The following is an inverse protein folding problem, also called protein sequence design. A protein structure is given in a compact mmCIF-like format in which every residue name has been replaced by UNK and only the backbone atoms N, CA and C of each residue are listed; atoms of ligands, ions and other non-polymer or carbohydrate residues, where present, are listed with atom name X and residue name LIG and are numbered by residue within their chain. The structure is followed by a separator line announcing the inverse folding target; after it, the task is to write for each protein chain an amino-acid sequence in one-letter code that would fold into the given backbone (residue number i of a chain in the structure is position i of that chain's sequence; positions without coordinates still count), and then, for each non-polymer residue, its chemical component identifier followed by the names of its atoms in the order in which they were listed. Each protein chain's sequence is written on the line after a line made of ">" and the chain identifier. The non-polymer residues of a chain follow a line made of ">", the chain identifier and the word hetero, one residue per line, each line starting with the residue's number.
data_IF_566314921866
#
_entry.id   IF_566314921866
#
_cell.length_a   1.000
_cell.length_b   1.000
_cell.length_c   1.000
_cell.angle_alpha   90.00
_cell.angle_beta   90.00
_cell.angle_gamma   90.00
#
_symmetry.space_group_name_H-M   'P 1'
#
loop_
_entity.id
_entity.type
_entity.pdbx_description
1 polymer ?
#
# COMPACT_ATOMS: atom_id res chain seq x y z
N UNK A 1 -11.13 6.73 1.10
CA UNK A 1 -10.58 5.74 1.85
C UNK A 1 -11.79 4.67 1.27
N UNK A 2 -10.79 3.65 0.55
CA UNK A 2 -11.65 2.48 0.05
C UNK A 2 -12.49 1.94 1.25
N UNK A 3 -13.81 1.25 0.71
CA UNK A 3 -14.48 0.40 2.00
C UNK A 3 -13.33 -0.66 2.45
N UNK A 4 -12.78 -1.47 1.62
CA UNK A 4 -11.61 -2.18 1.94
C UNK A 4 -10.83 -2.03 3.04
N UNK A 5 -10.17 -0.62 2.75
CA UNK A 5 -9.37 0.10 4.19
C UNK A 5 -9.49 0.20 5.24
N UNK A 6 -11.04 -0.01 5.22
CA UNK A 6 -11.70 -0.01 6.48
C UNK A 6 -11.93 -0.97 7.12
N UNK A 7 -12.42 -2.51 6.69
CA UNK A 7 -12.60 -3.46 6.77
C UNK A 7 -11.12 -3.90 7.27
N UNK A 8 -9.87 -3.72 6.72
CA UNK A 8 -9.03 -4.31 6.77
C UNK A 8 -8.14 -3.52 8.26
N UNK A 9 -8.58 -2.11 8.02
CA UNK A 9 -8.31 -1.33 9.74
C UNK A 9 -9.10 -2.14 11.09
N UNK A 10 -10.39 -2.31 11.09
CA UNK A 10 -11.31 -2.65 11.44
C UNK A 10 -10.52 -4.31 12.33
N UNK A 11 -10.39 -5.40 11.48
CA UNK A 11 -9.66 -6.38 11.18
C UNK A 11 -8.31 -6.61 12.27
N UNK A 12 -7.43 -5.23 11.82
CA UNK A 12 -6.27 -5.07 12.46
C UNK A 12 -6.24 -4.37 13.90
N UNK A 13 -7.27 -3.65 14.12
CA UNK A 13 -7.76 -3.47 15.77
C UNK A 13 -8.38 -4.20 16.63
N UNK A 14 -8.98 -5.31 15.87
CA UNK A 14 -9.70 -6.51 16.77
C UNK A 14 -8.54 -7.39 16.99
N UNK A 15 -7.60 -7.90 16.29
CA UNK A 15 -6.84 -8.97 15.61
C UNK A 15 -5.68 -8.25 17.37
N UNK A 16 -5.53 -7.32 16.94
CA UNK A 16 -4.41 -6.53 17.71
C UNK A 16 -4.25 -6.32 19.32
N UNK A 17 -5.78 -6.07 19.49
CA UNK A 17 -6.47 -5.94 20.76
C UNK A 17 -6.25 -7.17 21.17
N UNK A 18 -7.05 -8.50 20.81
CA UNK A 18 -6.66 -10.04 21.17
C UNK A 18 -5.55 -10.18 21.34
N UNK A 19 -4.23 -9.90 19.96
CA UNK A 19 -3.15 -10.39 20.88
C UNK A 19 -2.00 -9.96 21.39
N UNK A 20 -2.22 -8.88 21.84
CA UNK A 20 -1.45 -8.11 21.98
C UNK A 20 -1.92 -6.64 23.57
N UNK A 21 -3.49 -7.16 23.42
CA UNK A 21 -4.14 -5.88 24.42
C UNK A 21 -3.34 -4.36 23.97
N UNK A 22 -3.29 -4.39 23.35
CA UNK A 22 -2.82 -3.15 22.34
C UNK A 22 -4.03 -2.06 22.03
N UNK A 23 -4.65 -1.22 22.64
CA UNK A 23 -5.12 -0.34 21.75
C UNK A 23 -5.42 0.44 20.88
N UNK A 24 -5.68 0.05 19.51
CA UNK A 24 -5.38 0.87 18.76
C UNK A 24 -6.71 2.00 18.09
N UNK A 25 -5.75 2.89 18.37
CA UNK A 25 -6.71 4.51 17.68
C UNK A 25 -7.41 4.35 15.74
N UNK A 26 -7.92 3.93 15.30
CA UNK A 26 -8.08 3.86 13.65
C UNK A 26 -7.67 5.30 13.38
N UNK A 27 -8.37 6.22 13.77
CA UNK A 27 -8.74 7.69 13.55
C UNK A 27 -6.94 8.27 13.13
N UNK A 28 -6.01 8.22 14.70
CA UNK A 28 -5.18 8.60 14.63
C UNK A 28 -4.16 7.80 13.38
N UNK A 29 -4.26 6.55 13.68
CA UNK A 29 -3.49 5.90 12.45
C UNK A 29 -3.90 5.74 11.18
N UNK A 30 -4.86 6.63 10.70
CA UNK A 30 -5.15 7.20 9.29
C UNK A 30 -4.72 8.55 9.25
N UNK A 31 -4.14 9.56 10.00
CA UNK A 31 -4.00 10.90 10.17
C UNK A 31 -3.13 10.74 10.59
N UNK A 32 -2.22 10.21 11.25
CA UNK A 32 -0.47 10.24 11.97
C UNK A 32 0.42 8.94 11.31
N UNK A 33 1.23 9.58 10.41
CA UNK A 33 2.19 8.76 9.78
C UNK A 33 3.15 8.07 10.44
N UNK A 34 3.79 8.46 11.33
CA UNK A 34 4.77 8.37 13.18
C UNK A 34 3.80 7.16 13.55
N UNK A 35 3.05 7.36 14.06
CA UNK A 35 1.90 6.48 14.87
C UNK A 35 1.43 5.25 13.98
N UNK A 36 0.98 5.34 12.69
CA UNK A 36 0.84 4.38 12.08
C UNK A 36 2.32 3.27 11.75
N UNK A 37 3.70 4.40 11.92
CA UNK A 37 4.62 2.81 11.76
C UNK A 37 4.74 2.54 13.20
N UNK A 38 4.76 2.87 13.80
CA UNK A 38 5.12 2.42 15.01
C UNK A 38 4.07 1.31 15.41
N UNK A 39 3.02 1.74 15.70
CA UNK A 39 1.74 0.27 15.47
C UNK A 39 1.72 -0.38 14.38
N UNK A 40 2.09 -0.37 13.02
CA UNK A 40 2.18 -1.35 12.47
C UNK A 40 3.14 -2.54 12.40
N UNK A 41 4.46 -1.50 12.69
CA UNK A 41 5.70 -1.77 12.84
C UNK A 41 5.78 -3.19 14.31
N UNK A 42 5.15 -2.68 15.45
CA UNK A 42 4.62 -3.36 17.14
C UNK A 42 4.23 -4.88 16.22
N UNK A 43 2.91 -4.55 15.51
CA UNK A 43 1.83 -5.17 14.85
C UNK A 43 2.57 -6.46 13.62
N UNK A 44 3.65 -6.14 13.31
CA UNK A 44 4.48 -7.09 12.23
C UNK A 44 5.58 -8.27 13.23
N UNK A 45 5.66 -7.90 14.32
CA UNK A 45 6.45 -8.76 15.30
C UNK A 45 5.99 -9.38 15.67
N UNK A 46 4.72 -9.67 15.77
CA UNK A 46 3.49 -10.76 16.24
C UNK A 46 3.96 -12.18 15.97
N UNK A 47 3.87 -13.12 16.22
CA UNK A 47 3.42 -14.55 15.73
C UNK A 47 1.94 -15.11 15.26
N UNK A 48 1.06 -14.00 15.31
CA UNK A 48 -0.01 -13.82 14.14
C UNK A 48 0.12 -13.73 13.18
N UNK A 49 -0.14 -14.54 12.02
CA UNK A 49 -0.18 -14.70 10.56
C UNK A 49 -1.27 -14.09 9.88
N UNK A 50 -2.55 -13.73 10.62
CA UNK A 50 -3.26 -13.21 9.81
C UNK A 50 -2.94 -11.27 10.20
N UNK A 51 -2.39 -11.26 11.38
CA UNK A 51 -2.16 -10.00 11.60
C UNK A 51 -0.98 -9.24 11.09
N UNK A 52 -0.09 -9.75 10.83
CA UNK A 52 0.94 -9.94 10.02
C UNK A 52 1.03 -9.65 8.73
N UNK A 53 0.25 -10.39 8.07
CA UNK A 53 -0.22 -10.30 6.56
C UNK A 53 -0.83 -8.92 6.04
N UNK A 54 -2.30 -8.52 7.23
CA UNK A 54 -2.65 -6.90 7.61
C UNK A 54 -1.84 -6.05 7.64
N UNK A 55 -0.84 -6.13 8.83
CA UNK A 55 -0.43 -5.23 8.78
C UNK A 55 1.10 -4.60 8.00
N UNK A 56 1.18 -5.46 7.08
CA UNK A 56 2.12 -5.25 6.00
C UNK A 56 1.79 -4.55 4.98
N UNK A 57 0.04 -5.12 4.37
CA UNK A 57 -0.73 -4.56 3.42
C UNK A 57 -1.60 -3.16 3.96
N UNK A 58 -1.60 -2.70 5.21
CA UNK A 58 -2.06 -1.67 5.94
C UNK A 58 -0.51 -0.74 5.36
N UNK A 59 0.60 -1.04 5.82
CA UNK A 59 1.97 -0.48 5.46
C UNK A 59 1.91 -0.04 4.12
N UNK A 60 1.78 -0.89 2.98
CA UNK A 60 1.93 -0.77 1.63
C UNK A 60 0.65 0.77 1.24
N UNK A 61 -0.45 -0.11 1.36
CA UNK A 61 -1.35 1.13 1.43
C UNK A 61 -1.07 2.58 1.86
N UNK A 62 -0.32 2.84 3.12
CA UNK A 62 -0.10 3.68 3.42
C UNK A 62 1.72 4.87 3.07
N UNK A 63 2.00 3.71 2.38
CA UNK A 63 2.99 4.24 1.68
C UNK A 63 4.33 4.25 2.71
N UNK A 64 4.33 3.27 3.81
CA UNK A 64 5.35 3.21 4.95
C UNK A 64 6.15 2.66 4.61
N UNK A 65 5.80 1.16 4.07
CA UNK A 65 6.71 0.29 3.57
C UNK A 65 8.52 1.40 2.63
N UNK A 66 9.37 1.51 2.94
CA UNK A 66 10.44 2.14 2.35
C UNK A 66 10.59 0.99 1.50
N UNK A 67 11.18 1.27 0.29
CA UNK A 67 11.18 0.58 -1.35
C UNK A 67 9.97 -0.10 -1.40
N UNK A 68 9.12 0.82 -2.09
CA UNK A 68 8.75 -0.12 -3.39
C UNK A 68 9.47 0.92 -4.30
N UNK A 69 10.14 0.19 -4.99
CA UNK A 69 10.60 0.29 -6.01
C UNK A 69 9.45 0.95 -7.37
N UNK A 70 9.76 2.26 -7.27
CA UNK A 70 8.34 3.05 -8.45
C UNK A 70 8.74 2.17 -9.68
N UNK A 71 6.93 1.46 -9.83
CA UNK A 71 6.69 0.52 -10.49
C UNK A 71 5.88 2.05 -11.25
N UNK A 72 6.70 2.42 -12.43
CA UNK A 72 6.61 3.43 -13.27
C UNK A 72 5.66 2.82 -14.18
N UNK A 73 3.90 3.78 -13.66
CA UNK A 73 2.85 4.29 -14.69
C UNK A 73 3.52 3.95 -16.11
N UNK A 74 3.07 2.97 -16.40
CA UNK A 74 3.19 2.95 -18.15
C UNK A 74 1.72 3.24 -18.44
N UNK A 75 1.75 4.91 -18.47
CA UNK A 75 1.22 5.73 -19.45
C UNK A 75 1.47 6.45 -20.19
N UNK A 76 1.46 4.48 -21.69
CA UNK A 76 2.48 5.52 -22.78
C UNK A 76 0.94 5.09 -23.85
N UNK A 77 -0.03 5.97 -23.72
CA UNK A 77 -0.88 6.65 -24.67
C UNK A 77 -0.25 7.89 -25.47
N UNK A 78 0.44 6.78 -26.46
CA UNK A 78 0.62 7.64 -27.66
C UNK A 78 0.78 6.84 -28.88
N UNK A 79 -0.48 6.93 -29.71
CA UNK A 79 -0.67 7.25 -30.86
C UNK A 79 0.22 6.29 -31.69
N UNK A 80 -0.13 5.60 -32.18
CA UNK A 80 0.73 5.05 -33.72
C UNK A 80 0.70 5.98 -34.65
N UNK A 81 1.57 6.59 -34.83
CA UNK A 81 2.15 7.60 -35.35
C UNK A 81 2.11 6.80 -36.78
N UNK A 82 1.20 7.02 -37.69
CA UNK A 82 0.78 6.27 -39.36
C UNK A 82 1.91 7.16 -40.08
N UNK A 83 2.60 8.08 -39.92
CA UNK A 83 3.43 8.57 -41.30
C UNK A 83 4.89 8.25 -41.14
N UNK A 84 5.48 7.07 -40.51
CA UNK A 84 6.76 6.46 -40.74
C UNK A 84 7.67 5.61 -41.61
N UNK A 85 5.94 5.85 -42.96
CA UNK A 85 6.51 4.68 -43.82
C UNK A 85 6.15 5.66 -45.36
N UNK A 86 6.91 7.19 -45.13
CA UNK A 86 7.18 7.86 -46.62
C UNK A 86 8.92 8.45 -46.74
N UNK A 87 9.19 6.89 -46.65
CA UNK A 87 10.82 6.96 -47.21
C UNK A 87 10.80 6.50 -48.90
N UNK A 88 10.44 7.85 -49.54
CA UNK A 88 10.43 7.62 -51.08
C UNK A 88 12.20 7.90 -51.09
N UNK A 89 12.64 7.61 -52.62
CA UNK A 89 13.88 7.53 -52.95
C UNK A 89 15.39 6.85 -53.32
N UNK A 90 15.19 6.22 -54.64
CA UNK A 90 16.54 6.26 -55.26
C UNK A 90 17.43 5.43 -55.03
N UNK A 91 17.91 4.08 -55.76
CA UNK A 91 18.61 3.12 -56.12
C UNK A 91 18.05 2.40 -57.49
#
# INVERSE_FOLDING_TARGET
>A
MDQDTLKLLAKVKVAARKALNLEIDVQRLTHDRDYAADILGKASVTDNEELVLAAITLQDKFGLLADKPKAKTEAHDTEHDKDKYKFGARG
#
